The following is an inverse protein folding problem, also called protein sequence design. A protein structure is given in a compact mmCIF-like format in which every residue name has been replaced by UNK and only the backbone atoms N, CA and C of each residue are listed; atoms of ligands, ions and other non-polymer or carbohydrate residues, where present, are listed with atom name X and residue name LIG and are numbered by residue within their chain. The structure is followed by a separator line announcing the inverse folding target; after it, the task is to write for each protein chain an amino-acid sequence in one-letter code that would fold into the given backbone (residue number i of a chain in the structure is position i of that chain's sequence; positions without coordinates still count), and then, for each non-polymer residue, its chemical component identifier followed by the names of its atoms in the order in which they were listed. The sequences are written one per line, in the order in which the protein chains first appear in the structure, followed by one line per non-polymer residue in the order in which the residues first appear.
data_IF_267310753341
#
_entry.id   IF_267310753341
#
_cell.length_a   1.000
_cell.length_b   1.000
_cell.length_c   1.000
_cell.angle_alpha   90.00
_cell.angle_beta   90.00
_cell.angle_gamma   90.00
#
_symmetry.space_group_name_H-M   'P 1'
#
loop_
_entity.id
_entity.type
_entity.pdbx_description
1 polymer ?
#
# COMPACT_ATOMS: atom_id res chain seq x y z
N UNK A 1 -58.73 5.41 12.28
CA UNK A 1 -58.40 4.50 10.46
C UNK A 1 -58.06 2.98 11.28
N UNK A 2 -58.63 1.71 11.13
CA UNK A 2 -58.25 0.47 11.38
C UNK A 2 -56.49 0.07 10.91
N UNK A 3 -56.36 0.29 9.60
CA UNK A 3 -55.29 0.35 8.99
C UNK A 3 -54.15 1.11 9.20
N UNK A 4 -54.40 2.04 10.24
CA UNK A 4 -53.14 2.95 10.46
C UNK A 4 -52.71 2.22 11.74
N UNK A 5 -53.56 1.24 12.36
CA UNK A 5 -53.60 0.88 14.32
C UNK A 5 -52.56 -0.22 14.00
N UNK A 6 -52.81 -1.18 12.75
CA UNK A 6 -52.24 -2.38 12.80
C UNK A 6 -50.75 -1.81 12.12
N UNK A 7 -50.19 -1.40 11.28
CA UNK A 7 -48.89 -0.81 10.82
C UNK A 7 -48.07 -0.39 12.24
N UNK A 8 -49.08 0.69 13.03
CA UNK A 8 -48.50 1.20 14.30
C UNK A 8 -48.01 0.06 15.16
N UNK A 9 -49.20 -1.12 15.43
CA UNK A 9 -48.64 -2.23 16.23
C UNK A 9 -47.20 -3.28 16.02
N UNK A 10 -47.42 -3.34 14.74
CA UNK A 10 -46.80 -4.08 14.26
C UNK A 10 -44.78 -3.63 14.10
N UNK A 11 -44.74 -2.10 13.50
CA UNK A 11 -43.51 -1.32 14.53
C UNK A 11 -43.45 -1.07 15.20
N UNK A 12 -44.31 -1.00 16.44
CA UNK A 12 -44.01 -0.96 18.25
C UNK A 12 -43.21 -2.41 18.34
N UNK A 13 -44.16 -3.58 17.87
CA UNK A 13 -43.58 -5.03 17.94
C UNK A 13 -42.11 -4.97 17.64
N UNK A 14 -41.41 -4.66 16.66
CA UNK A 14 -40.53 -4.82 16.06
C UNK A 14 -39.40 -3.74 16.73
N UNK A 15 -40.21 -2.52 17.28
CA UNK A 15 -39.01 -1.97 17.67
C UNK A 15 -38.62 -2.17 19.94
N UNK A 16 -39.63 -2.78 20.60
CA UNK A 16 -39.65 -3.85 21.28
C UNK A 16 -38.60 -4.88 21.09
N UNK A 17 -38.76 -5.73 19.99
CA UNK A 17 -37.94 -6.70 20.04
C UNK A 17 -36.55 -6.32 19.70
N UNK A 18 -36.62 -5.19 19.06
CA UNK A 18 -35.32 -5.07 18.57
C UNK A 18 -34.10 -4.02 19.57
N UNK A 19 -34.97 -3.88 20.86
CA UNK A 19 -34.34 -3.07 21.80
C UNK A 19 -33.40 -2.02 21.48
N UNK A 20 -33.27 -1.72 20.35
CA UNK A 20 -32.13 -1.02 19.55
C UNK A 20 -31.85 0.88 19.49
N UNK A 21 -33.26 1.19 20.08
CA UNK A 21 -33.81 2.72 20.50
C UNK A 21 -33.57 3.26 22.44
N UNK A 22 -33.33 1.91 22.76
CA UNK A 22 -33.30 1.79 24.40
C UNK A 22 -31.84 2.44 24.78
N UNK A 23 -31.17 3.46 25.53
CA UNK A 23 -30.14 3.87 25.60
C UNK A 23 -29.19 2.71 26.29
N UNK A 24 -28.19 2.43 26.07
CA UNK A 24 -27.66 1.14 27.11
C UNK A 24 -27.66 1.02 28.53
N UNK A 25 -28.95 0.33 28.94
CA UNK A 25 -29.53 0.51 30.00
C UNK A 25 -27.83 -0.15 31.24
N UNK A 26 -27.93 0.57 32.48
CA UNK A 26 -26.80 0.62 33.30
C UNK A 26 -26.34 -0.71 33.27
N UNK A 27 -27.16 -1.85 33.39
CA UNK A 27 -27.01 -3.03 33.50
C UNK A 27 -26.21 -3.99 32.40
N UNK A 28 -25.44 -3.42 31.48
CA UNK A 28 -24.91 -3.55 30.54
C UNK A 28 -23.69 -3.18 30.76
N UNK A 29 -23.22 -2.45 32.16
CA UNK A 29 -22.29 -1.74 32.74
C UNK A 29 -21.21 -2.92 32.89
N UNK A 30 -19.89 -2.71 32.46
CA UNK A 30 -18.55 -4.09 32.47
C UNK A 30 -18.59 -4.68 33.75
N UNK A 31 -18.99 -3.66 34.73
CA UNK A 31 -19.03 -4.25 35.93
C UNK A 31 -20.28 -5.62 36.32
N UNK A 32 -21.19 -5.15 35.84
CA UNK A 32 -22.78 -6.42 36.31
C UNK A 32 -22.32 -8.10 34.92
N UNK A 33 -21.20 -7.67 33.95
CA UNK A 33 -21.22 -9.00 33.59
C UNK A 33 -20.09 -10.04 33.54
N UNK A 34 -21.00 -11.25 34.23
CA UNK A 34 -20.03 -12.27 34.37
C UNK A 34 -18.59 -12.63 33.94
N UNK A 35 -19.44 -11.98 32.44
CA UNK A 35 -17.63 -12.47 31.38
C UNK A 35 -17.89 -11.53 30.65
N UNK A 36 -16.20 -10.66 30.40
CA UNK A 36 -16.60 -9.66 29.87
C UNK A 36 -16.71 -9.62 28.46
N UNK A 37 -17.17 -8.86 27.63
CA UNK A 37 -17.19 -9.03 26.22
C UNK A 37 -16.17 -9.64 25.53
N UNK A 38 -14.69 -8.94 25.90
CA UNK A 38 -13.87 -9.67 25.21
C UNK A 38 -13.34 -11.04 25.49
N UNK A 39 -13.47 -11.16 26.60
CA UNK A 39 -13.41 -12.73 27.22
C UNK A 39 -14.49 -13.49 26.47
N UNK A 40 -15.88 -13.05 26.10
CA UNK A 40 -16.74 -13.82 25.57
C UNK A 40 -17.00 -13.91 24.09
N UNK A 41 -16.05 -13.36 23.55
CA UNK A 41 -15.00 -13.35 22.12
C UNK A 41 -14.17 -14.22 21.77
N UNK A 42 -13.54 -14.50 22.90
CA UNK A 42 -12.01 -15.11 22.85
C UNK A 42 -12.88 -16.78 23.02
N UNK A 43 -13.60 -17.03 24.12
CA UNK A 43 -14.17 -18.25 24.47
C UNK A 43 -15.51 -18.83 23.47
N UNK A 44 -15.55 -18.01 22.68
CA UNK A 44 -16.96 -18.19 21.58
C UNK A 44 -15.92 -17.99 20.40
N UNK A 45 -14.47 -18.31 20.13
CA UNK A 45 -13.88 -17.95 18.77
C UNK A 45 -14.25 -19.32 18.03
N UNK A 46 -14.13 -20.20 18.54
CA UNK A 46 -14.45 -21.63 17.43
C UNK A 46 -15.89 -21.50 16.82
N UNK A 47 -17.33 -20.99 17.81
CA UNK A 47 -18.43 -20.99 16.99
C UNK A 47 -18.38 -19.55 16.35
N UNK A 48 -18.27 -18.74 16.59
CA UNK A 48 -17.52 -17.36 15.48
C UNK A 48 -17.07 -17.46 13.93
N UNK A 49 -15.53 -18.65 14.35
CA UNK A 49 -14.78 -18.98 13.32
C UNK A 49 -15.92 -19.70 12.13
N UNK A 50 -16.97 -20.80 12.77
CA UNK A 50 -17.53 -21.73 12.25
C UNK A 50 -19.09 -20.75 11.88
N UNK A 51 -19.23 -20.12 12.07
CA UNK A 51 -20.24 -19.22 11.95
C UNK A 51 -20.56 -18.22 10.77
N UNK A 52 -18.81 -17.73 11.04
CA UNK A 52 -18.00 -16.65 9.65
C UNK A 52 -18.07 -17.81 8.31
N UNK A 53 -17.69 -19.05 8.80
CA UNK A 53 -17.38 -19.88 7.35
C UNK A 53 -18.93 -20.93 6.64
N UNK A 54 -19.80 -20.31 7.98
CA UNK A 54 -20.70 -20.97 7.28
C UNK A 54 -21.99 -20.30 6.36
N UNK A 55 -21.72 -18.71 7.10
CA UNK A 55 -22.13 -17.60 6.61
C UNK A 55 -21.17 -17.41 5.03
N UNK A 56 -19.90 -17.33 4.88
CA UNK A 56 -19.43 -17.37 3.78
C UNK A 56 -19.94 -18.73 2.71
N UNK A 57 -20.04 -19.77 3.27
CA UNK A 57 -20.58 -20.62 2.51
C UNK A 57 -21.65 -20.70 2.02
N UNK A 58 -22.80 -20.31 2.69
CA UNK A 58 -24.41 -19.68 2.53
C UNK A 58 -24.36 -18.62 1.84
N UNK A 59 -23.57 -17.57 1.60
CA UNK A 59 -23.82 -16.52 1.43
C UNK A 59 -23.16 -16.41 -0.21
N UNK A 60 -22.60 -17.80 -0.67
CA UNK A 60 -22.22 -18.10 -1.71
C UNK A 60 -23.11 -18.58 -3.01
N UNK A 61 -24.14 -18.98 -2.11
CA UNK A 61 -25.29 -19.75 -2.71
C UNK A 61 -26.63 -19.30 -2.75
N UNK A 62 -26.80 -18.08 -1.79
CA UNK A 62 -27.97 -16.88 -1.94
C UNK A 62 -28.15 -16.04 -2.08
N UNK A 63 -27.10 -15.24 -2.03
CA UNK A 63 -27.56 -14.15 -2.63
C UNK A 63 -26.09 -13.26 -2.50
N UNK A 64 -25.54 -12.51 -3.10
CA UNK A 64 -24.60 -11.83 -3.58
C UNK A 64 -23.97 -10.60 -2.70
N UNK A 65 -24.62 -10.65 -1.63
CA UNK A 65 -24.60 -9.37 -0.53
C UNK A 65 -24.03 -10.24 0.76
N UNK A 66 -22.20 -10.12 0.86
CA UNK A 66 -21.54 -9.89 2.39
C UNK A 66 -22.37 -8.64 2.88
N UNK A 67 -21.76 -8.85 4.22
CA UNK A 67 -22.28 -7.85 5.32
C UNK A 67 -21.90 -5.98 4.98
N UNK A 68 -22.88 -5.11 4.19
CA UNK A 68 -22.35 -4.26 3.52
C UNK A 68 -23.38 -3.42 4.68
N UNK A 69 -22.43 -2.88 5.57
CA UNK A 69 -22.87 -1.65 6.01
C UNK A 69 -22.29 0.04 5.49
N UNK A 70 -23.50 -0.18 4.70
CA UNK A 70 -24.11 1.35 4.16
C UNK A 70 -23.01 1.83 3.05
N UNK A 71 -23.35 1.76 1.71
CA UNK A 71 -22.55 2.10 0.48
C UNK A 71 -24.25 2.88 0.27
N UNK A 72 -24.24 3.97 0.03
CA UNK A 72 -25.43 4.95 -0.43
C UNK A 72 -25.55 4.61 -1.88
N UNK A 73 -26.62 3.78 -1.89
CA UNK A 73 -27.68 3.54 -3.13
C UNK A 73 -27.67 4.77 -4.36
N UNK A 74 -26.61 4.92 -4.97
CA UNK A 74 -26.77 5.33 -6.17
C UNK A 74 -27.36 4.45 -6.86
N UNK A 75 -28.46 4.80 -7.18
CA UNK A 75 -29.31 4.39 -8.39
C UNK A 75 -28.09 3.44 -9.53
N UNK A 76 -28.35 2.87 -9.35
CA UNK A 76 -28.39 2.03 -11.35
C UNK A 76 -28.37 0.09 -11.13
N UNK A 77 -29.64 0.34 -11.13
CA UNK A 77 -30.07 -1.43 -10.87
C UNK A 77 -29.94 -1.26 -12.65
N UNK A 78 -28.82 -2.07 -13.35
CA UNK A 78 -28.79 -2.73 -14.60
C UNK A 78 -27.21 -3.59 -15.14
N UNK A 79 -26.97 -4.29 -13.94
CA UNK A 79 -26.60 -5.20 -14.72
C UNK A 79 -26.69 -6.34 -15.68
N UNK A 80 -25.87 -5.77 -17.04
CA UNK A 80 -25.69 -6.67 -18.14
C UNK A 80 -25.77 -5.90 -19.60
N UNK A 81 -24.15 -6.16 -20.18
CA UNK A 81 -24.18 -6.09 -21.40
C UNK A 81 -24.26 -4.78 -22.24
N UNK A 82 -24.28 -3.86 -21.86
CA UNK A 82 -24.29 -2.63 -23.29
C UNK A 82 -23.15 -2.02 -23.11
N UNK A 83 -22.14 -2.64 -23.50
CA UNK A 83 -20.86 -2.03 -23.52
C UNK A 83 -20.17 -1.79 -24.77
N UNK A 84 -21.39 -2.09 -25.91
CA UNK A 84 -20.43 -1.42 -27.22
C UNK A 84 -21.51 0.16 -27.49
N UNK A 85 -22.90 0.39 -26.82
CA UNK A 85 -23.51 1.20 -27.68
C UNK A 85 -23.30 2.13 -26.37
N UNK A 86 -22.83 2.34 -25.17
CA UNK A 86 -22.91 3.85 -24.48
C UNK A 86 -21.53 4.25 -24.64
N UNK A 87 -20.66 3.98 -25.37
CA UNK A 87 -19.63 4.86 -25.67
C UNK A 87 -19.47 5.64 -26.57
N UNK A 88 -20.35 5.89 -27.01
CA UNK A 88 -20.55 7.35 -28.20
C UNK A 88 -21.09 8.67 -27.51
N UNK A 89 -20.94 9.43 -27.78
CA UNK A 89 -20.95 10.88 -27.55
C UNK A 89 -22.35 11.24 -27.62
N UNK A 90 -22.77 11.29 -26.31
CA UNK A 90 -24.75 11.72 -26.64
C UNK A 90 -24.91 13.22 -27.45
N UNK A 91 -26.09 13.26 -28.18
CA UNK A 91 -26.63 14.64 -28.73
C UNK A 91 -26.40 15.59 -27.47
N UNK A 92 -25.95 16.67 -27.48
CA UNK A 92 -25.88 17.73 -26.50
C UNK A 92 -24.80 17.23 -25.08
N UNK A 93 -24.10 16.28 -25.28
CA UNK A 93 -23.00 16.30 -24.54
C UNK A 93 -22.12 16.84 -24.44
N UNK A 94 -21.38 17.30 -23.14
CA UNK A 94 -19.33 17.59 -23.56
C UNK A 94 -19.16 16.67 -23.62
N UNK A 95 -17.75 17.26 -24.45
CA UNK A 95 -16.16 16.00 -24.53
C UNK A 95 -15.66 15.28 -22.94
N UNK A 96 -15.93 16.37 -22.15
CA UNK A 96 -15.78 16.17 -20.87
C UNK A 96 -16.43 14.76 -19.78
N UNK A 97 -17.75 15.55 -20.39
CA UNK A 97 -18.84 14.05 -19.59
C UNK A 97 -18.62 13.07 -20.18
N UNK A 98 -18.30 12.90 -21.46
CA UNK A 98 -18.26 11.80 -22.53
C UNK A 98 -17.23 10.84 -21.74
N UNK A 99 -16.16 11.60 -21.46
CA UNK A 99 -14.65 10.98 -21.04
C UNK A 99 -14.82 11.13 -20.04
N UNK A 100 -15.58 11.51 -18.84
CA UNK A 100 -15.91 10.46 -17.53
C UNK A 100 -17.04 9.74 -17.53
N UNK A 101 -17.50 8.96 -18.46
CA UNK A 101 -18.79 8.01 -18.15
C UNK A 101 -17.88 6.89 -19.38
N UNK A 102 -17.03 7.18 -20.43
CA UNK A 102 -16.09 5.96 -20.41
C UNK A 102 -15.23 5.52 -19.34
N UNK A 103 -14.51 6.84 -18.40
CA UNK A 103 -13.70 6.28 -17.26
C UNK A 103 -14.73 5.38 -16.11
N UNK A 104 -15.44 5.81 -15.87
CA UNK A 104 -16.51 5.70 -15.21
C UNK A 104 -16.91 3.56 -15.97
N UNK A 105 -17.04 3.52 -16.70
CA UNK A 105 -17.21 2.40 -17.25
C UNK A 105 -15.98 1.63 -17.74
N UNK A 106 -14.74 1.97 -17.26
CA UNK A 106 -13.70 1.20 -17.61
C UNK A 106 -13.10 0.98 -16.31
N UNK A 107 -13.95 1.86 -15.13
CA UNK A 107 -12.92 2.06 -13.91
C UNK A 107 -13.15 0.55 -12.95
N UNK A 108 -14.07 -0.24 -13.37
CA UNK A 108 -13.85 -1.64 -12.60
C UNK A 108 -13.03 -2.49 -13.39
N UNK A 109 -12.97 -2.62 -14.65
CA UNK A 109 -11.85 -3.88 -15.40
C UNK A 109 -10.86 -3.04 -14.85
N UNK A 110 -10.50 -1.60 -14.79
CA UNK A 110 -9.20 -1.58 -14.52
C UNK A 110 -8.96 -1.97 -12.90
N UNK A 111 -9.60 -1.39 -11.73
CA UNK A 111 -9.74 -2.03 -10.56
C UNK A 111 -9.47 -3.81 -10.52
N UNK A 112 -10.08 -4.42 -11.25
CA UNK A 112 -10.13 -5.94 -11.01
C UNK A 112 -8.48 -6.09 -11.61
N UNK A 113 -8.20 -5.60 -12.82
CA UNK A 113 -6.40 -5.66 -13.21
C UNK A 113 -5.81 -5.56 -11.92
N UNK A 114 -5.69 -4.52 -11.82
CA UNK A 114 -4.89 -4.38 -10.34
C UNK A 114 -4.78 -4.70 -9.22
N UNK A 115 -6.09 -5.38 -8.94
CA UNK A 115 -6.60 -6.25 -7.91
C UNK A 115 -5.59 -7.49 -8.40
N UNK A 116 -6.19 -8.18 -9.46
CA UNK A 116 -5.52 -9.72 -9.97
C UNK A 116 -4.11 -9.41 -10.12
N UNK A 117 -3.46 -8.68 -10.25
CA UNK A 117 -2.06 -8.45 -10.81
C UNK A 117 -0.91 -7.92 -9.02
N UNK A 118 -1.54 -7.45 -8.38
CA UNK A 118 -1.26 -7.49 -7.31
C UNK A 118 -1.13 -8.86 -6.11
N UNK A 119 -2.28 -9.97 -6.35
CA UNK A 119 -2.39 -10.94 -5.66
C UNK A 119 -1.37 -11.95 -6.21
N UNK A 120 -1.23 -11.73 -8.03
CA UNK A 120 0.01 -12.13 -8.56
C UNK A 120 1.56 -11.89 -8.26
N UNK A 121 1.65 -11.19 -7.76
CA UNK A 121 2.73 -10.55 -7.26
C UNK A 121 3.14 -10.89 -5.42
N UNK A 122 1.39 -11.20 -4.93
CA UNK A 122 1.79 -11.73 -3.30
C UNK A 122 2.27 -13.15 -3.99
N UNK A 123 1.72 -13.39 -4.63
CA UNK A 123 2.09 -15.15 -4.53
C UNK A 123 3.08 -14.95 -5.43
N UNK A 124 3.83 -14.83 -6.23
CA UNK A 124 5.30 -15.12 -7.00
C UNK A 124 6.63 -14.50 -5.79
N UNK A 125 6.01 -13.37 -4.89
CA UNK A 125 6.56 -13.12 -3.72
C UNK A 125 7.06 -14.37 -2.55
N UNK A 126 6.06 -15.16 -2.23
CA UNK A 126 5.58 -16.02 -1.01
C UNK A 126 6.12 -17.42 -1.97
N UNK A 127 5.62 -18.18 -3.21
CA UNK A 127 7.01 -18.93 -3.70
C UNK A 127 8.13 -18.73 -3.91
N UNK A 128 9.02 -17.53 -3.92
CA UNK A 128 10.41 -16.91 -3.98
C UNK A 128 10.76 -17.58 -2.72
N UNK A 129 10.11 -17.13 -1.31
CA UNK A 129 10.59 -17.47 -0.33
C UNK A 129 10.67 -18.57 0.20
N UNK A 130 9.53 -19.43 -0.10
CA UNK A 130 9.74 -20.90 0.01
C UNK A 130 10.41 -21.62 -0.60
N UNK A 131 11.40 -21.46 -2.08
CA UNK A 131 11.77 -21.68 -2.50
C UNK A 131 13.59 -21.95 -1.94
N UNK A 132 13.24 -20.38 -1.90
CA UNK A 132 14.83 -19.96 -0.27
C UNK A 132 15.01 -20.91 0.11
N UNK A 133 13.76 -21.02 1.37
CA UNK A 133 13.93 -21.49 2.20
C UNK A 133 14.29 -23.13 2.19
N UNK A 134 13.51 -23.72 1.32
CA UNK A 134 13.63 -24.89 0.82
C UNK A 134 15.72 -25.32 0.31
N UNK A 135 16.32 -24.45 0.06
CA UNK A 135 17.65 -23.99 -1.36
C UNK A 135 18.19 -24.19 0.03
N UNK A 136 18.44 -23.35 1.37
CA UNK A 136 18.61 -22.69 2.49
C UNK A 136 19.01 -24.17 3.38
N UNK A 137 17.62 -24.84 3.57
CA UNK A 137 17.98 -25.99 4.28
C UNK A 137 18.63 -27.03 3.62
N UNK A 138 19.42 -27.42 2.26
CA UNK A 138 20.12 -28.14 1.86
C UNK A 138 21.66 -28.03 2.18
N UNK A 139 21.97 -26.69 2.08
CA UNK A 139 23.10 -25.88 2.20
C UNK A 139 23.48 -26.24 3.70
N UNK A 140 22.88 -25.95 4.77
CA UNK A 140 22.88 -26.78 5.97
C UNK A 140 23.20 -27.84 6.50
N UNK A 141 22.58 -28.57 5.53
CA UNK A 141 22.84 -30.14 6.44
C UNK A 141 24.15 -30.68 5.36
N UNK A 142 24.91 -30.31 4.45
CA UNK A 142 26.17 -30.40 3.81
C UNK A 142 27.65 -30.16 4.57
N UNK A 143 26.96 -29.51 5.60
CA UNK A 143 28.16 -28.71 6.63
C UNK A 143 28.50 -29.24 7.62
N UNK A 144 27.74 -30.40 8.10
CA UNK A 144 27.47 -30.86 9.42
C UNK A 144 28.38 -32.31 9.29
N UNK A 145 28.81 -32.67 8.32
CA UNK A 145 29.27 -34.42 7.84
C UNK A 145 30.75 -34.46 7.58
N UNK A 146 31.58 -33.36 7.71
CA UNK A 146 33.00 -33.17 7.81
C UNK A 146 34.10 -32.59 8.71
N UNK A 147 34.18 -33.44 10.01
CA UNK A 147 34.90 -33.63 10.98
C UNK A 147 36.04 -34.60 9.96
N UNK A 148 37.49 -34.56 9.93
CA UNK A 148 38.23 -34.54 11.30
C UNK A 148 39.90 -34.84 10.95
N UNK A 149 40.82 -33.87 10.73
CA UNK A 149 41.74 -34.29 10.71
C UNK A 149 42.90 -33.00 11.08
N UNK A 150 43.39 -33.11 12.24
CA UNK A 150 44.59 -33.04 12.59
C UNK A 150 45.03 -31.98 12.71
N UNK A 151 46.00 -30.66 13.57
CA UNK A 151 46.96 -29.52 13.48
C UNK A 151 46.75 -29.18 14.99
N UNK A 152 48.04 -29.65 15.61
CA UNK A 152 47.90 -29.24 17.44
C UNK A 152 48.55 -27.44 17.18
N UNK A 153 48.41 -27.12 18.18
CA UNK A 153 49.44 -25.96 19.18
C UNK A 153 48.86 -24.81 20.24
N UNK A 154 49.11 -25.01 21.29
CA UNK A 154 49.30 -24.70 22.58
C UNK A 154 48.39 -22.77 22.31
N UNK A 155 47.50 -22.45 23.17
CA UNK A 155 48.33 -21.41 24.34
C UNK A 155 47.10 -21.61 25.73
N UNK A 156 47.42 -21.10 26.81
CA UNK A 156 46.85 -21.56 27.88
C UNK A 156 46.39 -20.21 28.88
N UNK A 157 45.27 -20.47 29.74
CA UNK A 157 44.90 -19.48 30.75
C UNK A 157 43.13 -19.18 30.77
N UNK A 158 41.92 -19.77 31.41
CA UNK A 158 41.61 -19.93 32.89
C UNK A 158 41.19 -18.13 33.04
N UNK A 159 40.48 -18.06 33.60
CA UNK A 159 39.39 -18.60 34.77
C UNK A 159 38.11 -17.82 34.91
N UNK A 160 36.56 -18.24 35.47
CA UNK A 160 35.61 -17.51 35.58
C UNK A 160 35.80 -17.10 36.89
N UNK A 161 34.49 -16.79 37.37
CA UNK A 161 33.41 -15.67 37.14
C UNK A 161 33.86 -14.68 38.20
N UNK A 162 32.37 -13.66 37.91
CA UNK A 162 31.90 -12.71 39.29
C UNK A 162 31.21 -11.28 38.85
N UNK A 163 29.76 -11.15 38.95
CA UNK A 163 28.91 -10.20 39.82
C UNK A 163 28.95 -9.11 39.53
N UNK A 164 27.93 -9.22 38.82
CA UNK A 164 26.77 -7.73 39.09
C UNK A 164 27.80 -6.26 39.39
N UNK A 165 26.81 -5.14 38.34
CA UNK A 165 26.18 -3.97 38.85
C UNK A 165 24.99 -3.67 38.20
N UNK A 166 23.96 -3.52 39.33
CA UNK A 166 22.60 -2.69 38.77
C UNK A 166 22.33 -0.79 38.50
N UNK A 167 22.05 -0.88 37.12
CA UNK A 167 20.84 0.07 37.09
C UNK A 167 21.61 1.84 37.08
N UNK A 168 21.29 2.77 36.33
CA UNK A 168 19.98 3.62 37.03
C UNK A 168 18.90 3.64 34.91
N UNK A 169 17.64 3.72 35.21
CA UNK A 169 16.55 4.34 34.50
C UNK A 169 17.02 5.77 33.54
N UNK A 170 16.99 5.69 32.69
CA UNK A 170 17.39 7.03 31.62
C UNK A 170 16.11 7.09 31.63
N UNK A 171 15.82 8.55 31.44
CA UNK A 171 14.45 9.13 31.20
C UNK A 171 14.15 8.84 29.86
N UNK A 172 12.27 8.98 29.93
CA UNK A 172 11.79 8.76 28.71
C UNK A 172 11.67 10.98 28.18
N UNK A 173 12.65 10.90 27.35
CA UNK A 173 12.53 12.86 26.45
C UNK A 173 13.26 12.39 25.32
N UNK A 174 13.01 12.69 24.39
CA UNK A 174 13.36 12.60 22.70
C UNK A 174 12.88 11.79 22.01
N UNK A 175 11.26 11.28 22.18
CA UNK A 175 10.61 11.36 21.04
C UNK A 175 10.83 12.75 20.30
N UNK A 176 10.97 12.93 19.24
CA UNK A 176 10.35 14.31 18.54
C UNK A 176 9.32 14.46 18.87
N UNK A 177 8.84 15.51 18.87
CA UNK A 177 7.29 16.09 18.95
C UNK A 177 7.37 16.47 17.37
N UNK A 178 6.41 15.78 16.42
CA UNK A 178 5.95 16.10 14.93
C UNK A 178 5.71 17.96 14.79
N UNK A 179 5.76 18.79 15.58
CA UNK A 179 6.00 20.07 15.50
C UNK A 179 7.04 20.96 16.34
N UNK A 180 8.06 20.24 16.27
CA UNK A 180 9.58 21.66 16.46
C UNK A 180 8.82 22.56 14.97
N UNK A 181 7.93 23.40 15.83
CA UNK A 181 8.11 24.89 14.87
C UNK A 181 9.35 25.08 14.30
N UNK A 182 9.48 24.49 12.26
CA UNK A 182 10.79 25.04 11.76
C UNK A 182 10.96 26.80 12.27
N UNK A 183 11.96 26.77 13.07
CA UNK A 183 12.17 27.98 12.76
C UNK A 183 12.81 28.92 11.71
N UNK A 184 12.21 28.82 10.84
CA UNK A 184 12.32 29.56 9.52
C UNK A 184 13.28 30.97 9.64
N UNK A 185 14.23 30.99 8.86
CA UNK A 185 15.01 32.01 8.57
C UNK A 185 14.92 32.48 7.19
N UNK A 186 13.28 32.44 7.14
CA UNK A 186 12.83 32.91 5.91
C UNK A 186 12.19 34.16 5.90
N UNK A 187 12.53 35.26 4.89
CA UNK A 187 11.71 36.88 5.49
C UNK A 187 10.22 37.34 4.76
N UNK A 188 9.68 37.93 5.85
CA UNK A 188 8.56 38.91 5.66
C UNK A 188 7.52 39.06 4.49
N UNK A 189 8.58 39.44 3.75
CA UNK A 189 7.50 40.07 2.58
C UNK A 189 8.02 39.00 1.07
N UNK A 190 6.66 39.18 0.59
CA UNK A 190 6.29 38.60 -0.55
C UNK A 190 7.24 38.79 -2.07
N UNK A 191 8.03 39.86 -1.98
CA UNK A 191 8.87 40.20 -3.17
C UNK A 191 10.40 39.86 -2.39
N UNK A 192 11.10 39.23 -1.55
CA UNK A 192 12.23 38.24 -1.47
C UNK A 192 11.92 36.93 -2.02
N UNK A 193 10.83 36.51 -2.59
CA UNK A 193 11.20 35.27 -3.10
C UNK A 193 10.93 35.12 -4.11
N UNK A 194 12.88 35.73 -5.32
CA UNK A 194 13.62 35.04 -6.18
C UNK A 194 14.42 34.27 -5.74
N UNK A 195 13.41 32.98 -5.18
CA UNK A 195 14.61 31.88 -5.02
C UNK A 195 14.51 31.42 -6.19
N UNK A 196 16.50 31.56 -5.98
CA UNK A 196 17.08 30.21 -7.25
C UNK A 196 16.36 28.60 -6.85
N UNK A 197 16.66 28.03 -7.78
CA UNK A 197 16.10 26.55 -7.24
C UNK A 197 17.05 26.23 -6.37
N UNK A 198 16.44 25.03 -5.40
CA UNK A 198 17.00 24.81 -4.49
C UNK A 198 17.94 23.50 -5.11
N UNK A 199 19.45 23.93 -4.44
CA UNK A 199 20.60 23.57 -4.95
C UNK A 199 20.35 22.02 -4.06
N UNK A 200 20.15 20.58 -4.51
CA UNK A 200 20.19 19.18 -3.26
C UNK A 200 21.69 18.95 -3.64
N UNK A 201 22.72 19.71 -2.14
CA UNK A 201 24.34 19.21 -2.48
C UNK A 201 24.28 17.92 -1.96
N UNK A 202 23.31 17.19 -0.98
CA UNK A 202 23.43 16.06 -0.79
C UNK A 202 22.19 15.08 -0.77
N UNK A 203 22.40 13.58 -1.08
CA UNK A 203 21.30 12.50 -1.65
C UNK A 203 20.93 12.20 -0.38
N UNK A 204 19.78 11.96 -0.67
CA UNK A 204 18.47 11.25 0.50
C UNK A 204 19.10 9.79 0.61
N UNK A 205 19.28 9.45 1.89
CA UNK A 205 20.10 8.29 2.66
C UNK A 205 19.75 7.28 1.41
N UNK A 206 18.55 6.84 0.73
CA UNK A 206 18.25 5.65 0.32
C UNK A 206 18.64 5.65 -1.24
N UNK A 207 19.47 6.85 -1.55
CA UNK A 207 20.22 7.25 -3.37
C UNK A 207 21.49 6.84 -3.63
N UNK A 208 22.38 6.49 -2.13
CA UNK A 208 23.65 6.02 -2.20
C UNK A 208 23.90 4.43 -2.88
N UNK A 209 22.98 3.67 -2.09
CA UNK A 209 22.73 2.32 -2.46
C UNK A 209 22.28 1.67 -3.72
N UNK A 210 21.56 3.08 -4.35
CA UNK A 210 21.07 2.65 -5.93
C UNK A 210 22.60 3.31 -6.65
N UNK A 211 23.32 4.40 -6.75
CA UNK A 211 24.54 4.75 -7.20
C UNK A 211 25.92 3.95 -6.97
N UNK A 212 25.39 2.49 -5.82
CA UNK A 212 26.48 1.99 -5.58
C UNK A 212 26.64 0.32 -5.84
N UNK A 213 24.99 0.03 -7.01
CA UNK A 213 24.48 -0.68 -7.86
C UNK A 213 25.02 -0.04 -9.13
N UNK A 214 24.81 0.92 -9.87
CA UNK A 214 24.89 1.10 -10.95
C UNK A 214 26.25 1.96 -11.25
N UNK A 215 26.92 1.93 -10.96
CA UNK A 215 28.12 2.43 -11.38
C UNK A 215 29.42 1.38 -11.49
N UNK A 216 29.72 0.68 -13.19
CA UNK A 216 30.04 0.61 -13.67
C UNK A 216 31.68 2.11 -13.72
N UNK A 217 32.65 1.29 -13.28
CA UNK A 217 34.12 2.16 -12.77
C UNK A 217 34.44 2.39 -14.11
N UNK A 218 33.98 3.64 -15.16
CA UNK A 218 34.67 3.50 -16.57
C UNK A 218 34.45 5.04 -16.82
N UNK A 219 35.69 5.77 -17.25
CA UNK A 219 35.86 6.68 -18.41
C UNK A 219 35.40 8.38 -17.61
N UNK A 220 36.03 9.32 -17.71
CA UNK A 220 36.58 10.46 -17.57
C UNK A 220 35.17 11.09 -18.36
N UNK A 221 34.35 12.39 -17.93
CA UNK A 221 33.64 12.96 -19.38
C UNK A 221 32.29 13.55 -18.56
N UNK A 222 32.59 14.23 -17.72
CA UNK A 222 31.62 15.06 -16.99
C UNK A 222 29.90 14.82 -17.51
N UNK A 223 29.67 13.32 -17.22
CA UNK A 223 28.06 12.97 -16.84
C UNK A 223 27.39 13.52 -15.72
N UNK A 224 27.20 15.09 -15.62
CA UNK A 224 26.16 15.01 -14.31
C UNK A 224 25.61 14.13 -13.80
N UNK A 225 25.20 14.41 -12.48
CA UNK A 225 24.82 13.58 -11.28
C UNK A 225 22.86 13.10 -11.89
N UNK A 226 22.32 13.78 -12.91
CA UNK A 226 21.26 13.79 -13.23
C UNK A 226 21.49 12.00 -14.27
N UNK A 227 22.22 12.05 -15.06
CA UNK A 227 21.99 10.76 -16.03
C UNK A 227 21.91 9.48 -15.30
N UNK A 228 22.63 9.44 -14.16
CA UNK A 228 22.65 8.14 -13.29
C UNK A 228 21.47 7.97 -12.33
N UNK A 229 20.37 8.57 -12.68
CA UNK A 229 19.16 8.13 -11.96
C UNK A 229 17.48 7.89 -12.77
N UNK A 230 18.22 8.03 -14.17
CA UNK A 230 17.04 7.69 -15.18
C UNK A 230 17.19 6.52 -15.03
N UNK A 231 16.38 5.69 -15.02
CA UNK A 231 16.12 3.79 -16.07
C UNK A 231 16.44 4.51 -16.89
N UNK A 232 17.10 2.52 -17.52
CA UNK A 232 17.74 2.55 -18.66
C UNK A 232 16.42 2.42 -19.76
N UNK A 233 15.55 2.17 -19.68
CA UNK A 233 14.37 2.25 -20.65
C UNK A 233 13.56 3.89 -20.89
N UNK A 234 13.70 4.82 -19.94
CA UNK A 234 13.51 6.26 -20.12
C UNK A 234 14.79 6.78 -20.33
N UNK A 235 15.91 6.41 -20.48
CA UNK A 235 16.64 6.71 -21.19
C UNK A 235 16.96 6.63 -22.76
N UNK A 236 16.58 5.20 -23.09
CA UNK A 236 16.62 4.70 -24.32
C UNK A 236 15.23 6.02 -25.12
N UNK A 237 14.25 6.13 -24.39
CA UNK A 237 13.25 7.17 -25.06
C UNK A 237 13.61 8.03 -25.24
N UNK A 238 14.19 8.92 -24.13
CA UNK A 238 14.87 10.07 -24.61
C UNK A 238 15.66 10.15 -25.81
N UNK A 239 16.45 9.20 -25.66
CA UNK A 239 17.43 9.29 -26.90
C UNK A 239 17.04 9.42 -28.47
N UNK A 240 15.87 8.46 -28.54
CA UNK A 240 14.45 8.24 -29.66
C UNK A 240 13.91 9.90 -29.62
N UNK A 241 13.49 10.61 -29.15
CA UNK A 241 13.21 11.63 -29.39
C UNK A 241 14.23 13.03 -29.44
N UNK A 242 15.82 12.59 -28.76
CA UNK A 242 16.59 13.26 -29.06
C UNK A 242 16.94 13.53 -30.94
N UNK A 243 16.98 12.38 -31.58
CA UNK A 243 17.42 11.99 -32.41
C UNK A 243 16.14 12.47 -33.48
N UNK A 244 14.99 12.29 -33.19
CA UNK A 244 14.09 13.32 -33.93
C UNK A 244 14.04 14.44 -34.16
N UNK A 245 14.42 14.74 -33.29
CA UNK A 245 14.27 16.58 -33.07
C UNK A 245 15.81 16.74 -33.56
N UNK A 246 16.94 15.71 -33.77
CA UNK A 246 18.21 16.56 -34.62
C UNK A 246 17.53 16.13 -36.19
N UNK A 247 17.09 15.09 -36.73
CA UNK A 247 16.71 14.67 -37.65
C UNK A 247 15.69 16.31 -38.68
N UNK A 248 14.92 16.35 -37.90
CA UNK A 248 13.79 17.77 -37.86
C UNK A 248 14.97 19.22 -37.73
N UNK A 249 15.60 19.34 -37.04
CA UNK A 249 16.63 20.28 -37.39
C UNK A 249 17.37 20.19 -38.41
N UNK A 250 18.11 18.93 -38.70
CA UNK A 250 18.86 19.07 -39.92
C UNK A 250 17.74 19.20 -41.28
N UNK A 251 16.94 19.28 -41.54
CA UNK A 251 15.81 19.07 -42.38
C UNK A 251 15.66 20.21 -42.68
N UNK A 252 14.81 21.42 -41.21
CA UNK A 252 15.35 22.59 -41.80
C UNK A 252 16.06 23.57 -41.75
N UNK A 253 17.57 22.70 -41.48
CA UNK A 253 18.75 23.75 -42.02
C UNK A 253 18.96 23.52 -43.22
N UNK A 254 18.85 22.29 -43.77
CA UNK A 254 18.83 22.14 -45.19
C UNK A 254 17.92 22.99 -46.32
N UNK A 255 17.19 22.77 -45.93
CA UNK A 255 15.48 23.59 -46.35
C UNK A 255 16.63 25.25 -46.25
N UNK A 256 16.90 25.80 -45.13
CA UNK A 256 16.90 27.06 -44.83
C UNK A 256 18.37 27.34 -45.42
N UNK A 257 19.45 26.87 -46.24
CA UNK A 257 20.30 26.62 -47.37
C UNK A 257 20.55 26.46 -47.93
N UNK A 258 19.15 25.96 -48.59
CA UNK A 258 19.19 25.94 -50.16
C UNK A 258 18.20 26.47 -50.61
N UNK A 259 17.78 27.69 -49.72
CA UNK A 259 16.60 28.62 -50.33
C UNK A 259 17.30 30.16 -50.46
#
# INVERSE_FOLDING_TARGET
MPHKRAKRSVREKKRYESQNDIRPIAKNSIEDEEIPKGAARILNAAKIQQEYAEKKRKGLLEDGAGPSRKKRKTSDKDGGNASGSHLRIQPGESMSHFNRRVEDAMRHSVREAMQLSSAKLRKARKEELAQKETSSSKRRSRSRSRGQSDGETSDAESEKPHKATRKPVATKDEKPKDFEKISTSAPKRLNDIVQAPPEFKKLPRKAKKLAEQGAAKKDEGTKTLREGVLSMAQQAMMEEERERAIRLYRELKRAKTAA
#
